data_IF_756796324252
#
_entry.id   IF_756796324252
#
_cell.length_a   1.000
_cell.length_b   1.000
_cell.length_c   1.000
_cell.angle_alpha   90.00
_cell.angle_beta   90.00
_cell.angle_gamma   90.00
#
_symmetry.space_group_name_H-M   'P 1'
#
loop_
_entity.id
_entity.type
_entity.pdbx_description
1 polymer ?
#
# COMPACT_ATOMS: atom_id res chain seq x y z
N UNK A 1 -32.62 8.13 4.43
CA UNK A 1 -30.76 8.61 4.67
C UNK A 1 -30.59 6.79 4.48
N UNK A 2 -29.89 6.48 3.90
CA UNK A 2 -29.32 5.46 4.06
C UNK A 2 -27.65 5.16 4.56
N UNK A 3 -28.08 4.97 5.82
CA UNK A 3 -26.39 4.37 6.56
C UNK A 3 -25.69 3.45 5.70
N UNK A 4 -24.59 3.90 5.30
CA UNK A 4 -23.28 3.11 5.01
C UNK A 4 -22.98 2.37 6.10
N UNK A 5 -23.76 1.23 6.84
CA UNK A 5 -23.27 0.41 7.56
C UNK A 5 -21.90 -0.33 6.89
N UNK A 6 -20.55 0.40 7.42
CA UNK A 6 -19.41 -0.54 7.18
C UNK A 6 -19.01 -1.85 7.68
N UNK A 7 -19.56 -2.66 6.94
CA UNK A 7 -19.26 -3.97 7.41
C UNK A 7 -18.02 -4.36 8.32
N UNK A 8 -17.77 -5.18 9.65
CA UNK A 8 -16.52 -5.92 10.18
C UNK A 8 -15.36 -6.38 9.01
N UNK A 9 -15.92 -6.95 7.84
CA UNK A 9 -15.45 -7.45 6.98
C UNK A 9 -14.09 -6.90 5.95
N UNK A 10 -14.34 -5.53 5.90
CA UNK A 10 -13.69 -4.74 4.66
C UNK A 10 -12.61 -4.46 5.82
N UNK A 11 -12.08 -4.73 6.56
CA UNK A 11 -10.46 -4.61 7.47
C UNK A 11 -9.79 -5.53 6.80
N UNK A 12 -10.86 -7.09 7.29
CA UNK A 12 -9.53 -8.19 6.49
C UNK A 12 -9.16 -8.02 4.81
N UNK A 13 -10.38 -7.51 4.11
CA UNK A 13 -10.03 -7.87 2.38
C UNK A 13 -9.47 -6.83 1.83
N UNK A 14 -8.08 -6.55 1.22
CA UNK A 14 -7.58 -5.54 0.64
C UNK A 14 -9.04 -5.10 -0.59
N UNK A 15 -9.27 -3.80 -0.55
CA UNK A 15 -9.73 -3.38 -1.82
C UNK A 15 -9.41 -3.68 -2.96
N UNK A 16 -7.38 -3.39 -3.22
CA UNK A 16 -7.06 -3.61 -4.16
C UNK A 16 -5.81 -4.50 -3.83
N UNK A 17 -5.36 -5.89 -4.48
CA UNK A 17 -4.25 -6.15 -4.44
C UNK A 17 -3.59 -6.37 -5.82
N UNK A 18 -2.35 -6.35 -6.18
CA UNK A 18 -1.47 -6.12 -7.16
C UNK A 18 -0.54 -7.09 -7.57
N UNK A 19 -0.52 -8.13 -8.20
CA UNK A 19 -0.04 -9.00 -8.67
C UNK A 19 1.51 -9.20 -9.11
N UNK A 20 2.51 -9.75 -9.58
CA UNK A 20 3.52 -9.84 -10.02
C UNK A 20 3.23 -10.70 -11.23
N UNK A 21 3.14 -9.93 -12.44
CA UNK A 21 3.02 -10.57 -13.98
C UNK A 21 3.72 -11.70 -13.98
N UNK A 22 4.70 -11.91 -13.82
CA UNK A 22 5.96 -13.12 -13.82
C UNK A 22 5.21 -14.92 -12.95
N UNK A 23 5.38 -14.31 -11.68
CA UNK A 23 4.77 -15.36 -10.85
C UNK A 23 3.56 -15.50 -10.40
N UNK A 24 2.71 -14.26 -10.18
CA UNK A 24 1.40 -14.28 -10.12
C UNK A 24 1.51 -13.87 -8.27
N UNK A 25 2.53 -13.95 -7.44
CA UNK A 25 2.80 -13.49 -5.93
C UNK A 25 1.87 -11.78 -6.00
N UNK A 26 1.23 -11.78 -4.92
CA UNK A 26 1.16 -10.54 -4.18
C UNK A 26 1.99 -9.58 -3.96
N UNK A 27 1.89 -8.37 -4.73
CA UNK A 27 3.02 -7.46 -4.54
C UNK A 27 2.64 -6.19 -3.49
N UNK A 28 1.59 -5.77 -3.42
CA UNK A 28 0.75 -4.99 -2.80
C UNK A 28 -0.25 -4.91 -2.21
N UNK A 29 -1.00 -4.82 -0.96
CA UNK A 29 -2.10 -4.30 -0.77
C UNK A 29 -2.28 -3.40 -0.29
N UNK A 30 -3.84 -2.85 -0.73
CA UNK A 30 -4.42 -1.67 -0.50
C UNK A 30 -5.72 -1.50 0.35
N UNK A 31 -5.95 -0.98 1.67
CA UNK A 31 -7.48 -0.73 2.02
C UNK A 31 -7.96 0.24 2.18
N UNK A 32 -8.87 0.87 1.44
CA UNK A 32 -10.02 1.65 1.32
C UNK A 32 -11.21 2.37 2.18
N UNK A 33 -11.30 2.88 2.64
CA UNK A 33 -12.97 3.56 3.67
C UNK A 33 -13.21 4.96 2.77
N UNK A 34 -14.30 4.90 2.16
CA UNK A 34 -15.13 6.06 1.97
C UNK A 34 -14.29 6.30 0.91
N UNK A 35 -13.49 5.55 -0.39
CA UNK A 35 -12.62 5.95 -1.52
C UNK A 35 -11.98 6.86 -1.25
N UNK A 36 -11.30 6.97 0.19
CA UNK A 36 -9.58 7.06 0.54
C UNK A 36 -8.98 6.23 0.86
N UNK A 37 -7.68 6.12 1.44
CA UNK A 37 -6.83 4.99 1.99
C UNK A 37 -6.92 5.19 3.41
N UNK A 38 -7.64 4.15 4.16
CA UNK A 38 -7.74 3.82 5.17
C UNK A 38 -7.79 2.42 5.54
N UNK A 39 -6.99 2.00 6.94
CA UNK A 39 -7.88 0.79 7.69
C UNK A 39 -8.14 1.24 9.32
N UNK A 40 -9.01 0.36 9.88
CA UNK A 40 -9.04 0.20 11.14
C UNK A 40 -8.01 -0.02 12.18
N UNK A 41 -8.22 0.01 13.58
CA UNK A 41 -7.40 -0.70 14.03
C UNK A 41 -5.83 -0.56 14.17
N UNK A 42 -5.70 0.76 14.00
CA UNK A 42 -3.98 1.07 13.81
C UNK A 42 -3.45 0.17 12.60
N UNK A 43 -3.99 -0.82 11.57
CA UNK A 43 -3.30 -1.21 10.45
C UNK A 43 -2.93 -0.97 9.27
N UNK A 44 -2.02 -0.84 8.82
CA UNK A 44 -1.16 -0.44 7.30
C UNK A 44 -2.82 -0.40 6.43
N UNK A 45 -2.59 0.82 5.85
CA UNK A 45 -4.03 1.00 4.83
C UNK A 45 -2.73 0.46 3.67
N UNK A 46 -1.67 0.67 3.31
CA UNK A 46 -1.18 -0.28 2.30
C UNK A 46 -0.09 -0.75 2.69
N UNK A 47 0.16 -2.07 2.04
CA UNK A 47 1.32 -3.02 2.05
C UNK A 47 2.17 -3.19 1.01
N UNK A 48 3.03 -3.22 1.13
CA UNK A 48 4.20 -3.76 -0.19
C UNK A 48 4.56 -4.84 0.41
N UNK A 49 4.45 -6.05 -0.53
CA UNK A 49 5.12 -7.19 -0.17
C UNK A 49 6.26 -7.72 -1.45
N UNK A 50 7.12 -8.61 -0.81
CA UNK A 50 8.24 -8.93 -2.01
C UNK A 50 8.09 -10.53 -1.31
N UNK A 51 7.58 -11.31 -2.75
CA UNK A 51 7.92 -12.84 -2.19
C UNK A 51 6.61 -13.45 -1.17
N UNK A 52 5.85 -12.50 -1.00
CA UNK A 52 4.67 -12.84 -0.03
C UNK A 52 4.63 -12.44 1.23
N UNK A 53 6.12 -11.86 1.47
CA UNK A 53 6.75 -11.26 3.16
C UNK A 53 6.16 -9.44 3.13
N UNK A 54 5.75 -8.97 4.07
CA UNK A 54 5.35 -6.72 3.79
C UNK A 54 6.97 -6.80 4.30
N UNK A 55 7.33 -6.08 2.75
CA UNK A 55 9.16 -5.12 3.03
C UNK A 55 8.57 -3.76 3.50
N UNK A 56 7.14 -3.15 3.13
CA UNK A 56 7.12 -1.77 3.91
C UNK A 56 5.49 -1.87 4.12
N UNK A 57 5.38 -1.13 5.28
CA UNK A 57 3.81 -0.55 5.96
C UNK A 57 3.99 1.19 5.76
N UNK A 58 2.29 1.38 5.05
CA UNK A 58 2.09 2.66 5.20
C UNK A 58 1.04 2.65 5.69
N UNK A 59 0.51 3.78 7.23
CA UNK A 59 -0.61 4.07 7.70
C UNK A 59 -1.00 5.22 7.04
N UNK A 60 -2.62 5.07 6.78
CA UNK A 60 -3.08 6.46 6.33
C UNK A 60 -4.42 6.85 6.79
N UNK A 61 -4.89 8.12 7.06
CA UNK A 61 -5.99 8.57 7.86
C UNK A 61 -6.65 9.09 7.11
N UNK A 62 -7.66 8.79 6.89
CA UNK A 62 -8.76 9.66 5.68
C UNK A 62 -7.49 10.14 4.44
N UNK A 63 -7.13 9.40 4.00
CA UNK A 63 -5.96 9.61 2.45
C UNK A 63 -5.11 10.57 3.09
N UNK A 64 -4.64 10.63 4.28
CA UNK A 64 -3.46 11.54 5.16
C UNK A 64 -2.38 10.56 4.79
N UNK A 65 -0.95 10.84 5.14
CA UNK A 65 -0.24 9.68 5.55
C UNK A 65 0.16 9.62 6.87
N UNK A 66 -0.56 9.12 7.77
CA UNK A 66 -0.45 9.63 9.09
C UNK A 66 -0.67 7.95 10.00
N UNK A 67 -0.48 7.94 11.12
CA UNK A 67 -1.31 7.01 12.22
C UNK A 67 -1.76 7.43 13.17
N UNK A 68 -3.10 6.93 13.85
CA UNK A 68 -3.77 6.87 14.80
C UNK A 68 -3.28 7.34 16.20
N UNK A 69 -2.13 6.51 16.27
CA UNK A 69 -1.45 6.49 17.35
C UNK A 69 -0.05 7.34 17.86
N UNK A 70 -0.41 8.10 16.47
CA UNK A 70 1.05 9.22 16.43
C UNK A 70 2.21 8.23 15.83
N UNK A 71 2.28 7.16 16.28
CA UNK A 71 3.60 7.08 15.18
C UNK A 71 4.31 7.25 13.72
N UNK A 72 5.12 6.32 13.90
CA UNK A 72 5.95 7.10 11.71
C UNK A 72 4.74 6.15 11.16
N UNK A 73 4.19 7.07 9.89
CA UNK A 73 3.27 6.65 8.98
C UNK A 73 3.88 6.00 8.17
N UNK A 74 5.14 5.68 7.78
CA UNK A 74 5.78 4.77 7.00
C UNK A 74 6.64 4.00 8.03
N UNK A 75 6.98 2.61 7.56
CA UNK A 75 7.60 1.80 8.03
C UNK A 75 8.20 0.49 7.49
N UNK A 76 9.37 0.57 6.94
CA UNK A 76 10.22 -0.71 6.20
C UNK A 76 10.86 -1.43 6.84
N UNK A 77 10.43 -2.46 6.39
CA UNK A 77 11.25 -3.87 6.95
C UNK A 77 12.27 -4.60 6.65
N UNK A 78 13.26 -5.36 6.93
CA UNK A 78 14.17 -6.51 6.49
C UNK A 78 13.12 -7.66 5.20
N UNK A 79 13.71 -8.15 4.32
CA UNK A 79 12.50 -9.02 3.67
C UNK A 79 13.73 -10.39 3.93
N UNK A 80 14.62 -10.48 4.36
CA UNK A 80 15.33 -11.88 5.07
C UNK A 80 14.25 -12.05 6.32
N UNK A 81 14.62 -11.11 7.63
CA UNK A 81 14.00 -11.20 8.83
C UNK A 81 13.14 -11.18 9.27
N UNK A 82 12.30 -9.60 8.59
CA UNK A 82 11.21 -9.40 9.11
C UNK A 82 11.18 -7.81 10.14
N UNK A 83 12.79 -7.83 10.69
CA UNK A 83 12.52 -6.47 11.61
C UNK A 83 12.62 -5.65 10.91
N UNK A 84 11.95 -4.21 11.47
CA UNK A 84 12.17 -2.89 11.33
C UNK A 84 13.47 -2.60 11.01
N UNK A 85 13.98 -1.79 9.87
CA UNK A 85 15.23 -1.33 9.36
C UNK A 85 14.98 0.42 9.15
N UNK A 86 14.10 0.96 9.02
CA UNK A 86 13.19 2.38 9.22
C UNK A 86 12.38 2.60 9.04
N UNK A 87 11.86 3.92 9.71
CA UNK A 87 10.59 4.46 9.71
C UNK A 87 10.81 5.74 9.17
N UNK A 88 9.67 6.37 8.92
CA UNK A 88 9.41 7.96 8.40
C UNK A 88 8.30 8.38 8.32
N UNK A 89 8.53 9.82 8.73
CA UNK A 89 6.94 10.51 8.82
C UNK A 89 6.55 11.13 7.81
N UNK A 90 7.06 10.93 6.87
CA UNK A 90 7.44 11.28 5.03
C UNK A 90 7.02 10.17 4.22
N UNK A 91 6.16 10.45 2.98
CA UNK A 91 5.86 9.72 2.20
C UNK A 91 7.34 9.89 1.15
N UNK A 92 8.07 9.00 1.79
CA UNK A 92 9.66 8.48 0.57
C UNK A 92 8.95 8.84 -0.50
N UNK A 93 9.21 9.78 -1.25
CA UNK A 93 9.24 9.89 -3.01
C UNK A 93 10.83 9.03 -3.55
N UNK A 94 11.44 8.69 -2.91
CA UNK A 94 12.53 8.47 -3.33
C UNK A 94 12.66 6.71 -4.35
N UNK A 95 11.61 6.82 -5.18
CA UNK A 95 11.70 5.52 -6.06
C UNK A 95 10.47 5.34 -6.93
N UNK A 96 10.38 6.72 -7.42
CA UNK A 96 9.29 6.39 -8.76
C UNK A 96 10.14 5.39 -10.08
N UNK A 97 9.90 4.32 -9.54
CA UNK A 97 10.07 3.53 -11.20
C UNK A 97 8.69 3.71 -11.57
N UNK A 98 8.57 4.49 -12.41
CA UNK A 98 7.86 4.59 -13.78
C UNK A 98 8.18 3.72 -14.75
N UNK A 99 7.85 2.90 -15.13
CA UNK A 99 8.07 2.02 -15.79
C UNK A 99 7.72 2.86 -17.26
N UNK A 100 8.85 3.75 -18.04
CA UNK A 100 8.61 4.69 -19.35
C UNK A 100 7.44 3.55 -20.17
N UNK A 101 6.69 4.47 -20.61
CA UNK A 101 5.98 3.47 -21.48
C UNK A 101 6.83 3.48 -22.67
N UNK A 102 6.94 2.06 -23.28
CA UNK A 102 8.14 1.88 -24.33
C UNK A 102 7.87 3.09 -25.56
N UNK A 103 8.54 3.39 -26.02
CA UNK A 103 8.35 4.70 -26.85
C UNK A 103 7.26 3.51 -27.80
N UNK A 104 6.19 3.75 -28.67
CA UNK A 104 5.58 3.34 -29.04
C UNK A 104 6.03 3.66 -30.28
N UNK A 105 6.65 2.65 -31.31
CA UNK A 105 7.24 2.84 -32.45
C UNK A 105 5.92 2.57 -33.49
N UNK A 106 4.89 3.91 -33.30
CA UNK A 106 4.32 4.53 -34.23
C UNK A 106 4.76 4.85 -35.33
N UNK A 107 4.94 4.02 -36.86
CA UNK A 107 5.72 4.03 -37.59
C UNK A 107 4.10 4.49 -38.74
N UNK A 108 4.55 5.98 -38.92
CA UNK A 108 3.24 5.55 -40.88
C UNK A 108 4.33 6.19 -41.51
N UNK A 109 4.25 6.10 -42.47
CA UNK A 109 4.46 6.42 -44.34
C UNK A 109 5.57 5.63 -44.49
#
# INVERSE_FOLDING_TARGET
MMGMLQSPRSDEIPAITEYDPINGSPTKRVWMTHHEKHRAENLPAVEFLKDGKPVRHEYWVRGQLTREDGGPPVVNFDPINGEVISTSDKMDRGSQVIPRPKPSLFRPG
#
